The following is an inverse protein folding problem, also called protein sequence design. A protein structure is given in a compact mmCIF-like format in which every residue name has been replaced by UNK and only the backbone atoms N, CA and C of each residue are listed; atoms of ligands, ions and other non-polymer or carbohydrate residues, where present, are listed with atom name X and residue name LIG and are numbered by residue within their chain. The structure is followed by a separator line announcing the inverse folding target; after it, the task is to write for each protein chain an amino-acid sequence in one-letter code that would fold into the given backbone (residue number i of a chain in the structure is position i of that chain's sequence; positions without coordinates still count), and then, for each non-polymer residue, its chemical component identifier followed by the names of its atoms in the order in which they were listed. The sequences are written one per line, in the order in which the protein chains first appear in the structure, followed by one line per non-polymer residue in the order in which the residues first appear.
data_IF_661394468481
#
_entry.id   IF_661394468481
#
_cell.length_a   1.000
_cell.length_b   1.000
_cell.length_c   1.000
_cell.angle_alpha   90.00
_cell.angle_beta   90.00
_cell.angle_gamma   90.00
#
_symmetry.space_group_name_H-M   'P 1'
#
loop_
_entity.id
_entity.type
_entity.pdbx_description
1 polymer ?
#
# COMPACT_ATOMS: atom_id res chain seq x y z
N UNK A 1 -3.20 -4.23 20.02
CA UNK A 1 -2.09 -3.29 21.03
C UNK A 1 -2.15 -1.71 20.16
N UNK A 2 -2.28 -0.61 21.00
CA UNK A 2 -2.89 0.70 20.31
C UNK A 2 -1.25 0.94 20.01
N UNK A 3 -1.09 1.66 18.80
CA UNK A 3 0.11 2.28 18.18
C UNK A 3 0.69 3.30 19.55
N UNK A 4 2.12 2.99 19.53
CA UNK A 4 2.57 3.41 20.77
C UNK A 4 3.65 4.85 19.99
N UNK A 5 3.37 5.21 18.78
CA UNK A 5 4.70 5.87 17.71
C UNK A 5 5.89 5.75 17.75
N UNK A 6 6.63 4.92 18.76
CA UNK A 6 7.90 4.21 18.93
C UNK A 6 8.23 3.44 18.16
N UNK A 7 9.60 3.78 17.97
CA UNK A 7 10.33 2.70 17.10
C UNK A 7 10.70 1.33 18.35
N UNK A 8 10.17 0.24 18.10
CA UNK A 8 10.93 -1.27 19.02
C UNK A 8 11.99 -1.05 19.99
N UNK A 9 13.06 -0.64 18.52
CA UNK A 9 14.21 -0.89 18.37
C UNK A 9 15.10 0.89 18.41
N UNK A 10 14.56 1.34 19.84
CA UNK A 10 15.46 2.84 19.77
C UNK A 10 16.64 2.92 20.47
N UNK A 11 17.83 3.23 19.83
CA UNK A 11 19.08 2.97 19.86
C UNK A 11 19.44 4.59 20.84
N UNK A 12 19.16 4.28 22.47
CA UNK A 12 19.43 5.68 23.10
C UNK A 12 18.80 5.36 24.69
N UNK A 13 19.53 4.24 25.55
CA UNK A 13 18.66 4.61 26.77
C UNK A 13 19.29 5.97 27.43
N UNK A 14 20.36 6.87 27.00
CA UNK A 14 21.04 7.34 28.31
C UNK A 14 20.90 9.03 28.02
N UNK A 15 20.09 9.86 27.51
CA UNK A 15 20.08 11.10 27.66
C UNK A 15 19.32 11.78 28.47
N UNK A 16 19.41 12.39 29.37
CA UNK A 16 18.41 13.34 29.78
C UNK A 16 18.36 14.59 29.27
N UNK A 17 17.03 14.13 28.16
CA UNK A 17 16.44 14.75 27.57
C UNK A 17 15.04 16.15 28.62
N UNK A 18 15.65 17.42 28.13
CA UNK A 18 14.39 18.46 28.74
C UNK A 18 12.60 18.02 28.20
N UNK A 19 13.11 16.70 27.54
CA UNK A 19 11.50 16.12 26.74
C UNK A 19 10.88 15.07 27.89
N UNK A 20 9.75 15.25 27.96
CA UNK A 20 8.75 14.60 28.45
C UNK A 20 8.25 13.26 27.46
N UNK A 21 8.57 12.14 27.98
CA UNK A 21 7.71 10.95 26.64
C UNK A 21 6.40 10.96 27.11
N UNK A 22 5.96 10.92 26.22
CA UNK A 22 4.47 10.81 26.21
C UNK A 22 3.56 9.65 25.50
N UNK A 23 4.70 8.41 25.05
CA UNK A 23 4.01 7.21 24.64
C UNK A 23 3.27 6.53 24.79
N UNK A 24 3.41 6.54 27.14
CA UNK A 24 2.32 5.54 28.05
C UNK A 24 0.92 6.63 27.95
N UNK A 25 0.73 7.70 27.39
CA UNK A 25 -0.69 8.46 27.36
C UNK A 25 -0.72 8.03 25.92
N UNK A 26 -0.25 7.84 25.05
CA UNK A 26 -0.73 7.37 23.42
C UNK A 26 -1.89 5.91 23.53
N UNK A 27 -1.79 5.26 24.86
CA UNK A 27 -2.26 4.05 24.97
C UNK A 27 -3.92 3.86 25.17
N UNK A 28 -4.09 5.37 25.48
CA UNK A 28 -5.66 5.75 25.85
C UNK A 28 -6.38 6.01 24.99
N UNK A 29 -5.53 6.36 23.51
CA UNK A 29 -5.74 6.89 22.17
C UNK A 29 -6.91 6.00 21.75
N UNK A 30 -8.36 5.73 21.51
CA UNK A 30 -9.21 4.92 20.83
C UNK A 30 -9.08 4.49 19.89
N UNK A 31 -8.71 3.18 19.65
CA UNK A 31 -8.82 2.24 18.11
C UNK A 31 -9.51 3.16 16.97
N UNK A 32 -10.58 3.59 17.20
CA UNK A 32 -11.51 4.01 16.13
C UNK A 32 -11.23 5.28 15.60
N UNK A 33 -10.38 5.93 16.16
CA UNK A 33 -9.59 7.96 15.49
C UNK A 33 -8.67 6.92 14.37
N UNK A 34 -7.58 5.96 15.01
CA UNK A 34 -6.23 5.73 14.16
C UNK A 34 -6.22 4.27 13.87
N UNK A 35 -7.21 3.33 12.73
CA UNK A 35 -7.17 1.91 12.75
C UNK A 35 -6.68 1.35 12.03
N UNK A 36 -6.06 2.08 11.29
CA UNK A 36 -5.25 1.53 10.37
C UNK A 36 -3.49 1.42 10.63
N UNK A 37 -3.37 2.35 11.83
CA UNK A 37 -2.22 2.32 12.60
C UNK A 37 -1.52 1.51 13.90
N UNK A 38 -3.45 0.75 14.84
CA UNK A 38 -3.35 0.21 15.35
C UNK A 38 -3.11 -1.00 15.00
N UNK A 39 -3.53 -0.96 13.43
CA UNK A 39 -3.62 -2.50 12.62
C UNK A 39 -1.96 -2.64 11.64
N UNK A 40 -1.42 -1.60 11.90
CA UNK A 40 0.11 -1.91 11.30
C UNK A 40 1.20 -1.90 12.92
N UNK A 41 0.90 -1.52 14.26
CA UNK A 41 1.49 -1.64 14.98
C UNK A 41 2.35 -0.59 14.71
N UNK A 42 3.38 -1.06 15.86
CA UNK A 42 4.67 -0.15 15.96
C UNK A 42 5.89 -0.15 14.95
N UNK A 43 6.49 0.70 14.64
CA UNK A 43 8.19 0.47 13.58
C UNK A 43 8.80 -0.66 14.51
N UNK A 44 9.49 -1.50 13.81
CA UNK A 44 10.80 -2.01 14.31
C UNK A 44 12.23 -1.33 14.66
N UNK A 45 11.99 -0.47 13.46
CA UNK A 45 13.04 0.48 13.60
C UNK A 45 12.61 2.15 13.04
N UNK A 46 13.85 3.36 13.57
CA UNK A 46 13.33 3.96 13.42
C UNK A 46 14.18 4.92 11.97
N UNK A 47 13.71 6.20 11.60
CA UNK A 47 14.48 6.51 10.03
C UNK A 47 15.64 7.38 10.91
N UNK A 48 16.55 7.07 10.03
CA UNK A 48 18.19 7.82 10.17
C UNK A 48 18.41 9.13 9.62
N UNK A 49 17.32 9.45 8.50
CA UNK A 49 17.69 11.02 7.81
C UNK A 49 16.21 11.03 7.59
N UNK A 50 15.96 12.51 7.37
CA UNK A 50 14.85 13.48 6.60
C UNK A 50 14.58 12.51 5.20
N UNK A 51 14.94 11.96 4.48
CA UNK A 51 14.72 11.59 3.48
C UNK A 51 14.88 9.84 3.47
N UNK A 52 14.12 9.34 4.12
CA UNK A 52 13.68 7.87 3.97
C UNK A 52 13.68 7.08 3.09
N UNK A 53 15.02 6.16 2.60
CA UNK A 53 15.25 5.39 1.74
C UNK A 53 15.40 3.88 1.74
N UNK A 54 14.55 3.11 0.76
CA UNK A 54 14.44 2.14 0.75
C UNK A 54 15.10 1.03 -0.71
N UNK A 55 15.72 0.13 -0.70
CA UNK A 55 16.03 -0.59 -1.63
C UNK A 55 15.08 -2.04 -2.41
N UNK A 56 14.77 -1.58 -3.35
CA UNK A 56 13.49 -2.83 -4.19
C UNK A 56 14.54 -3.30 -5.54
N UNK A 57 14.23 -4.99 -5.28
CA UNK A 57 14.99 -5.56 -6.20
C UNK A 57 13.76 -6.54 -6.76
N UNK A 58 13.60 -6.91 -8.03
CA UNK A 58 12.58 -8.15 -8.52
C UNK A 58 13.37 -8.84 -9.23
N UNK A 59 12.85 -10.34 -9.52
CA UNK A 59 13.40 -11.20 -10.03
C UNK A 59 12.91 -10.88 -11.17
N UNK A 60 13.81 -11.73 -12.05
CA UNK A 60 13.90 -11.39 -13.70
C UNK A 60 12.49 -11.65 -13.93
N UNK A 61 11.98 -11.09 -15.00
CA UNK A 61 10.11 -11.15 -15.15
C UNK A 61 10.33 -12.34 -16.32
N UNK A 62 9.11 -13.47 -15.68
CA UNK A 62 8.94 -14.25 -16.79
C UNK A 62 8.17 -14.58 -17.42
N UNK A 63 7.22 -12.84 -17.41
CA UNK A 63 5.92 -13.03 -18.44
C UNK A 63 6.30 -11.58 -19.33
N UNK A 64 5.57 -11.03 -20.30
CA UNK A 64 5.49 -10.16 -21.24
C UNK A 64 4.39 -10.08 -22.03
N UNK A 65 4.13 -8.94 -22.57
CA UNK A 65 3.06 -9.53 -23.72
C UNK A 65 2.90 -8.70 -24.81
N UNK A 66 2.81 -8.99 -25.90
CA UNK A 66 2.77 -8.81 -27.23
C UNK A 66 2.19 -7.46 -27.58
N UNK A 67 3.18 -6.68 -28.21
CA UNK A 67 2.66 -5.02 -28.61
C UNK A 67 2.99 -5.25 -30.37
N UNK A 68 1.84 -5.64 -30.80
CA UNK A 68 2.14 -5.19 -31.82
C UNK A 68 0.16 -5.49 -32.65
N UNK A 69 -0.12 -4.86 -33.48
CA UNK A 69 -1.65 -4.77 -33.68
C UNK A 69 -1.93 -5.24 -35.54
N UNK A 70 -0.86 -5.62 -36.16
CA UNK A 70 -0.93 -6.06 -37.41
C UNK A 70 0.13 -7.48 -37.64
N UNK A 71 0.09 -8.48 -38.19
CA UNK A 71 0.38 -9.70 -38.19
C UNK A 71 0.62 -10.08 -39.31
N UNK A 72 1.92 -10.49 -39.78
CA UNK A 72 2.20 -11.30 -41.13
C UNK A 72 2.81 -12.37 -41.01
N UNK A 73 2.21 -13.31 -41.60
CA UNK A 73 1.01 -13.09 -42.62
C UNK A 73 -0.58 -13.09 -41.76
N UNK A 74 -0.58 -13.76 -40.81
CA UNK A 74 -1.59 -13.69 -40.45
C UNK A 74 -1.34 -13.71 -38.48
N UNK A 75 -2.32 -13.80 -37.54
CA UNK A 75 -1.72 -13.39 -35.99
C UNK A 75 -1.56 -15.01 -35.40
N UNK A 76 -2.32 -16.31 -36.69
CA UNK A 76 -1.59 -17.50 -36.23
C UNK A 76 -0.22 -17.78 -36.43
N UNK A 77 0.17 -17.49 -37.88
CA UNK A 77 1.49 -17.86 -38.50
C UNK A 77 2.91 -17.12 -38.64
N UNK A 78 2.05 -15.57 -37.83
CA UNK A 78 3.78 -14.85 -37.53
C UNK A 78 4.79 -15.23 -36.89
N UNK A 79 6.16 -15.33 -37.23
CA UNK A 79 6.66 -15.84 -36.70
C UNK A 79 8.31 -14.64 -36.09
N UNK A 80 7.50 -13.41 -36.52
CA UNK A 80 7.81 -11.90 -35.98
C UNK A 80 6.65 -11.65 -35.42
N UNK A 81 7.48 -11.61 -33.81
CA UNK A 81 6.41 -11.13 -32.96
C UNK A 81 7.30 -9.96 -32.35
N UNK A 82 6.57 -8.50 -31.88
CA UNK A 82 7.17 -7.86 -31.08
C UNK A 82 6.32 -7.70 -30.08
N UNK A 83 6.80 -7.18 -29.22
CA UNK A 83 6.81 -7.76 -27.49
C UNK A 83 7.36 -6.13 -27.01
N UNK A 84 6.27 -6.15 -25.62
CA UNK A 84 6.48 -4.45 -24.83
C UNK A 84 8.46 -4.55 -24.70
N UNK A 85 8.87 -5.45 -24.03
CA UNK A 85 10.58 -6.37 -23.78
C UNK A 85 11.31 -6.81 -24.25
N UNK A 86 11.56 -6.92 -25.20
CA UNK A 86 12.37 -7.92 -25.96
C UNK A 86 13.76 -8.96 -25.15
N UNK A 87 14.27 -7.65 -24.04
CA UNK A 87 15.38 -8.26 -23.44
C UNK A 87 14.59 -8.94 -22.18
N UNK A 88 13.73 -9.14 -22.03
CA UNK A 88 13.19 -10.50 -20.92
C UNK A 88 13.47 -11.92 -21.48
N UNK A 89 13.57 -11.86 -22.75
CA UNK A 89 13.65 -13.51 -23.96
C UNK A 89 15.11 -13.26 -24.09
N UNK A 90 15.31 -14.81 -23.96
CA UNK A 90 17.16 -15.25 -24.60
C UNK A 90 16.38 -15.93 -25.37
N UNK A 91 17.21 -16.73 -26.67
CA UNK A 91 17.50 -17.50 -27.33
C UNK A 91 17.58 -18.71 -27.34
N UNK A 92 16.46 -19.58 -27.51
CA UNK A 92 16.57 -21.03 -26.91
C UNK A 92 14.97 -21.31 -25.79
N UNK A 93 14.63 -19.89 -25.56
CA UNK A 93 13.37 -20.10 -24.70
C UNK A 93 12.21 -20.04 -25.38
N UNK A 94 11.36 -21.03 -24.74
CA UNK A 94 10.02 -21.85 -24.83
C UNK A 94 8.81 -21.01 -24.17
N UNK A 95 8.13 -20.34 -25.03
CA UNK A 95 7.14 -19.15 -24.48
C UNK A 95 5.66 -19.52 -24.89
N UNK A 96 4.73 -19.45 -24.08
CA UNK A 96 3.08 -19.69 -24.49
C UNK A 96 2.82 -18.56 -24.39
N UNK A 97 1.57 -18.06 -25.11
CA UNK A 97 0.82 -17.34 -25.72
C UNK A 97 -0.23 -17.49 -24.66
N UNK A 98 -0.62 -15.89 -23.57
CA UNK A 98 -2.05 -16.53 -22.86
C UNK A 98 -2.03 -18.06 -22.15
N UNK A 99 -3.30 -18.18 -22.32
CA UNK A 99 -3.43 -19.94 -21.45
C UNK A 99 -3.70 -20.52 -22.92
N UNK A 100 -2.98 -20.20 -23.94
CA UNK A 100 -3.38 -21.44 -24.88
C UNK A 100 -2.28 -22.74 -24.75
N UNK A 101 -2.99 -23.86 -25.45
CA UNK A 101 -2.24 -24.75 -25.69
C UNK A 101 -0.41 -24.88 -26.61
N UNK A 102 -0.70 -23.57 -27.37
CA UNK A 102 0.56 -23.71 -28.08
C UNK A 102 2.02 -23.32 -27.60
N UNK A 103 3.07 -23.26 -27.78
CA UNK A 103 4.30 -22.97 -27.46
C UNK A 103 4.97 -22.79 -28.32
N UNK A 104 5.36 -21.98 -28.43
CA UNK A 104 6.79 -21.30 -29.28
C UNK A 104 8.19 -21.62 -29.02
N UNK A 105 8.95 -21.42 -29.83
CA UNK A 105 10.50 -21.34 -29.43
C UNK A 105 10.93 -20.16 -29.87
N UNK A 106 11.65 -19.62 -29.10
CA UNK A 106 12.82 -18.23 -29.77
C UNK A 106 13.52 -18.57 -30.41
N UNK A 107 13.96 -18.19 -31.36
CA UNK A 107 15.23 -18.63 -32.17
C UNK A 107 16.25 -17.00 -32.41
N UNK A 108 15.55 -15.80 -32.56
CA UNK A 108 15.88 -14.83 -32.20
C UNK A 108 15.42 -13.39 -31.62
N UNK A 109 16.20 -12.95 -31.24
CA UNK A 109 16.09 -11.51 -30.11
C UNK A 109 16.46 -10.33 -31.58
N UNK A 110 15.64 -9.94 -31.50
CA UNK A 110 16.57 -7.97 -32.16
C UNK A 110 15.27 -6.99 -31.51
N UNK A 111 16.44 -6.36 -30.16
CA UNK A 111 15.72 -5.28 -30.11
C UNK A 111 14.06 -5.99 -28.86
N UNK A 112 12.96 -5.51 -29.53
CA UNK A 112 11.61 -5.54 -29.02
C UNK A 112 11.01 -6.75 -30.09
N UNK A 113 11.80 -7.20 -31.03
CA UNK A 113 10.95 -8.36 -31.76
C UNK A 113 11.98 -9.75 -31.88
N UNK A 114 10.93 -10.60 -31.62
CA UNK A 114 10.85 -11.82 -31.24
C UNK A 114 11.12 -12.95 -32.81
N UNK A 115 11.95 -13.58 -32.82
CA UNK A 115 11.71 -14.45 -34.01
C UNK A 115 11.28 -15.66 -33.20
N UNK A 116 10.58 -16.55 -33.78
CA UNK A 116 9.82 -17.50 -32.90
C UNK A 116 9.46 -18.42 -34.28
N UNK A 117 9.41 -20.04 -33.77
CA UNK A 117 9.36 -20.82 -34.49
C UNK A 117 7.63 -21.18 -33.79
N UNK A 118 6.68 -21.20 -34.27
CA UNK A 118 5.28 -21.35 -33.83
C UNK A 118 5.10 -22.91 -33.96
N UNK A 119 4.04 -23.13 -32.61
CA UNK A 119 3.61 -24.91 -32.42
C UNK A 119 4.88 -25.33 -32.26
N UNK A 120 5.62 -25.85 -31.77
CA UNK A 120 6.58 -26.26 -31.11
C UNK A 120 6.08 -27.26 -30.52
N UNK A 121 6.80 -28.61 -30.78
CA UNK A 121 6.10 -29.78 -30.47
C UNK A 121 4.73 -30.17 -30.67
N UNK A 122 4.15 -29.73 -31.43
CA UNK A 122 3.12 -29.86 -32.29
C UNK A 122 1.89 -29.62 -31.82
N UNK A 123 2.00 -28.72 -31.07
CA UNK A 123 1.03 -28.36 -30.30
C UNK A 123 -0.20 -27.33 -31.30
N UNK A 124 -1.14 -27.23 -30.60
CA UNK A 124 -2.25 -26.67 -31.74
C UNK A 124 -1.95 -25.22 -31.78
N UNK A 125 -2.71 -24.88 -33.08
CA UNK A 125 -2.63 -23.47 -33.67
C UNK A 125 -3.57 -22.50 -32.93
N UNK A 126 -2.73 -21.15 -32.40
CA UNK A 126 -3.28 -20.10 -31.57
C UNK A 126 -3.33 -18.82 -32.25
N UNK A 127 -4.54 -18.08 -32.17
CA UNK A 127 -4.36 -17.18 -32.73
C UNK A 127 -4.18 -15.80 -31.88
N UNK A 128 -2.81 -15.26 -32.30
CA UNK A 128 -2.36 -14.01 -31.06
C UNK A 128 -2.76 -12.55 -31.49
N UNK A 129 -3.19 -12.36 -30.54
CA UNK A 129 -3.46 -10.35 -30.49
C UNK A 129 -2.91 -9.87 -29.69
N UNK A 130 -2.68 -8.17 -30.13
CA UNK A 130 -2.15 -7.22 -29.29
C UNK A 130 -2.83 -7.61 -28.00
N UNK A 131 -1.86 -7.42 -26.87
CA UNK A 131 -1.81 -7.47 -25.68
C UNK A 131 -2.05 -8.81 -24.71
N UNK A 132 -1.67 -9.94 -26.12
CA UNK A 132 -1.63 -11.17 -25.25
C UNK A 132 -0.58 -10.95 -24.20
N UNK A 133 -0.61 -11.46 -23.04
CA UNK A 133 0.67 -12.14 -22.28
C UNK A 133 1.36 -13.32 -22.86
N UNK A 134 2.50 -12.78 -23.23
CA UNK A 134 3.88 -14.17 -23.36
C UNK A 134 4.26 -14.43 -22.06
N UNK A 135 4.16 -15.86 -21.38
CA UNK A 135 4.52 -16.69 -20.29
C UNK A 135 6.31 -17.49 -20.62
N UNK A 136 7.22 -17.05 -20.26
CA UNK A 136 8.58 -18.02 -20.35
C UNK A 136 7.97 -18.88 -19.49
N UNK A 137 8.36 -20.07 -20.19
CA UNK A 137 8.00 -21.61 -19.08
C UNK A 137 9.95 -22.00 -19.12
N UNK A 138 10.31 -21.71 -20.21
CA UNK A 138 12.16 -21.87 -19.52
C UNK A 138 13.18 -21.51 -20.47
N UNK A 139 14.11 -21.72 -20.78
CA UNK A 139 15.04 -21.91 -21.90
C UNK A 139 15.62 -23.56 -21.94
N UNK A 140 15.42 -23.63 -23.29
CA UNK A 140 15.97 -25.00 -23.77
C UNK A 140 16.99 -24.78 -24.41
N UNK A 141 17.70 -24.88 -23.68
CA UNK A 141 19.54 -25.00 -23.91
C UNK A 141 19.81 -26.44 -24.38
N UNK A 142 20.77 -25.84 -25.52
CA UNK A 142 21.41 -27.04 -26.62
C UNK A 142 22.63 -27.43 -25.76
N UNK A 143 22.62 -29.01 -25.80
CA UNK A 143 23.76 -29.78 -25.27
C UNK A 143 25.25 -29.55 -26.01
N UNK A 144 25.80 -29.13 -24.92
CA UNK A 144 27.32 -28.56 -25.22
C UNK A 144 27.43 -27.35 -26.08
N UNK A 145 26.30 -26.56 -25.73
CA UNK A 145 26.37 -24.86 -26.12
C UNK A 145 26.76 -24.21 -25.09
N UNK A 146 27.81 -23.13 -25.46
CA UNK A 146 27.87 -22.10 -24.46
C UNK A 146 27.16 -21.46 -23.60
N UNK A 147 27.63 -20.80 -22.19
CA UNK A 147 26.17 -20.47 -21.53
C UNK A 147 25.71 -19.00 -22.30
N UNK A 148 24.56 -18.83 -22.17
CA UNK A 148 24.14 -17.93 -22.34
C UNK A 148 24.30 -16.36 -21.78
N UNK A 149 24.29 -15.23 -22.33
CA UNK A 149 24.98 -13.93 -21.41
C UNK A 149 24.08 -14.62 -19.77
N UNK A 150 24.94 -13.61 -18.93
CA UNK A 150 24.08 -13.58 -17.73
C UNK A 150 23.43 -12.46 -17.66
N UNK A 151 22.23 -12.82 -16.94
CA UNK A 151 21.48 -11.73 -16.61
C UNK A 151 21.04 -11.10 -14.91
N UNK A 152 21.14 -9.46 -15.10
CA UNK A 152 21.09 -8.69 -13.75
C UNK A 152 19.99 -8.17 -13.36
N UNK A 153 19.19 -8.35 -12.53
CA UNK A 153 18.18 -7.23 -12.17
C UNK A 153 19.58 -5.97 -11.46
N UNK A 154 18.49 -4.86 -11.80
CA UNK A 154 18.93 -3.69 -11.18
C UNK A 154 18.23 -3.72 -9.86
N UNK A 155 19.12 -3.08 -8.85
CA UNK A 155 18.30 -2.53 -7.25
C UNK A 155 17.93 -1.24 -7.43
N UNK A 156 16.31 -1.11 -7.16
CA UNK A 156 15.87 0.41 -7.62
C UNK A 156 16.04 1.07 -6.29
N UNK A 157 16.59 2.13 -6.25
CA UNK A 157 15.86 2.99 -4.35
C UNK A 157 14.74 3.50 -4.63
N UNK A 158 13.78 3.29 -3.75
CA UNK A 158 12.47 4.12 -3.23
C UNK A 158 12.77 4.89 -2.10
N UNK A 159 12.26 6.26 -2.15
CA UNK A 159 12.26 7.22 -1.02
C UNK A 159 11.14 8.02 -0.57
N UNK A 160 10.82 8.48 0.72
CA UNK A 160 9.85 9.02 1.47
C UNK A 160 10.50 10.47 2.14
N UNK A 161 9.46 11.26 2.44
CA UNK A 161 10.16 12.59 3.25
C UNK A 161 9.56 11.76 4.80
N UNK A 162 10.37 12.31 5.85
CA UNK A 162 9.73 12.56 7.10
C UNK A 162 9.53 13.94 7.14
N UNK A 163 8.10 13.65 7.99
CA UNK A 163 7.09 14.82 7.84
C UNK A 163 7.15 15.61 9.85
N UNK A 164 7.09 16.83 9.64
CA UNK A 164 6.84 17.15 11.11
C UNK A 164 5.21 17.16 11.42
N UNK A 165 4.98 16.56 12.80
CA UNK A 165 3.49 17.25 13.70
C UNK A 165 4.42 17.66 14.61
N UNK A 166 3.14 18.72 15.04
CA UNK A 166 3.78 19.75 15.79
C UNK A 166 1.76 20.39 16.40
N UNK A 167 2.25 20.52 17.63
CA UNK A 167 0.72 21.33 18.28
C UNK A 167 1.28 22.12 19.25
N UNK A 168 1.06 22.87 20.01
CA UNK A 168 1.51 23.82 20.91
C UNK A 168 -0.06 24.03 22.09
N UNK A 169 1.06 23.76 23.06
CA UNK A 169 -0.22 23.50 24.69
C UNK A 169 0.42 24.57 25.34
N UNK A 170 -0.88 25.96 25.71
CA UNK A 170 -0.41 26.84 26.70
C UNK A 170 -1.75 27.37 27.87
N UNK A 171 -1.01 27.25 28.93
CA UNK A 171 -1.78 27.20 30.17
C UNK A 171 -1.89 28.41 30.84
N UNK A 172 -2.44 29.17 31.24
CA UNK A 172 -2.16 30.59 31.79
C UNK A 172 -1.92 30.11 33.49
N UNK A 173 -1.67 30.59 34.49
CA UNK A 173 -1.39 30.93 35.61
C UNK A 173 -2.43 30.98 36.76
N UNK A 174 -3.63 31.25 36.43
CA UNK A 174 -4.40 31.80 36.64
C UNK A 174 -5.41 30.31 36.59
N UNK A 175 -5.13 29.73 35.30
CA UNK A 175 -6.39 28.22 34.91
C UNK A 175 -5.37 27.18 35.60
N UNK A 176 -4.57 27.11 36.15
CA UNK A 176 -3.04 26.22 36.46
C UNK A 176 -3.92 26.20 38.29
N UNK A 177 -3.94 27.45 38.45
CA UNK A 177 -3.86 27.19 39.94
C UNK A 177 -5.74 26.88 40.46
N UNK A 178 -6.83 27.72 39.09
CA UNK A 178 -7.90 27.47 39.74
C UNK A 178 -8.13 25.68 39.61
N UNK A 179 -9.11 24.96 40.55
CA UNK A 179 -9.40 23.94 40.45
C UNK A 179 -10.75 23.45 39.27
N UNK A 180 -10.30 23.35 38.39
CA UNK A 180 -11.53 22.35 37.37
C UNK A 180 -11.53 21.22 37.94
N UNK A 181 -13.25 21.34 37.99
CA UNK A 181 -14.31 19.74 38.34
C UNK A 181 -13.98 18.99 37.14
N UNK A 182 -13.04 17.56 37.98
CA UNK A 182 -13.20 16.81 36.68
C UNK A 182 -11.69 16.46 36.30
N UNK A 183 -10.81 17.53 36.55
CA UNK A 183 -9.17 17.34 35.96
C UNK A 183 -8.40 17.54 36.89
N UNK A 184 -7.39 16.66 37.08
CA UNK A 184 -6.22 16.58 37.99
C UNK A 184 -5.28 17.82 37.75
N UNK A 185 -4.69 18.23 36.85
CA UNK A 185 -3.55 18.77 35.84
C UNK A 185 -4.23 19.42 34.78
N UNK A 186 -4.48 20.33 34.13
CA UNK A 186 -5.19 21.24 32.95
C UNK A 186 -3.90 20.85 32.14
N UNK A 187 -2.51 21.27 32.21
CA UNK A 187 -1.46 21.26 31.26
C UNK A 187 -1.67 19.72 30.62
N UNK A 188 -1.46 19.06 32.10
CA UNK A 188 -1.80 17.36 31.52
C UNK A 188 -3.14 17.21 30.03
N UNK A 189 -4.13 17.02 30.72
CA UNK A 189 -5.29 17.33 30.16
C UNK A 189 -4.97 18.18 28.37
N UNK A 190 -4.63 18.78 27.90
CA UNK A 190 -4.57 19.79 27.01
C UNK A 190 -3.02 18.72 26.36
N UNK A 191 -2.08 18.58 26.53
CA UNK A 191 -1.02 17.73 26.38
C UNK A 191 -1.80 16.19 26.06
N UNK A 192 -2.73 15.84 26.31
CA UNK A 192 -3.10 14.52 25.77
C UNK A 192 -4.35 14.74 24.77
N UNK A 193 -5.05 15.40 24.50
CA UNK A 193 -5.95 16.18 23.63
C UNK A 193 -5.07 16.85 22.43
N UNK A 194 -4.05 17.73 22.47
CA UNK A 194 -3.35 17.54 20.97
C UNK A 194 -2.64 16.34 21.15
N UNK A 195 -2.45 15.34 21.62
CA UNK A 195 -1.96 14.25 21.28
C UNK A 195 -2.77 13.20 20.44
N UNK A 196 -3.75 13.47 20.78
CA UNK A 196 -4.98 12.44 20.32
C UNK A 196 -5.03 13.31 18.69
N UNK A 197 -5.05 14.87 18.72
CA UNK A 197 -5.03 15.36 17.61
C UNK A 197 -3.80 14.94 16.39
N UNK A 198 -2.68 14.89 16.66
CA UNK A 198 -1.80 15.23 15.96
C UNK A 198 -1.68 13.39 15.70
N UNK A 199 -1.90 12.09 16.53
CA UNK A 199 -1.89 10.83 16.17
C UNK A 199 -3.33 10.82 14.93
N UNK A 200 -4.24 11.53 15.19
CA UNK A 200 -5.46 11.39 14.11
C UNK A 200 -4.78 12.01 12.63
N UNK A 201 -3.85 13.25 12.91
CA UNK A 201 -3.17 14.14 11.81
C UNK A 201 -2.74 13.09 11.25
N UNK A 202 -1.34 12.42 11.69
CA UNK A 202 -0.15 10.97 11.15
C UNK A 202 -1.12 10.33 10.38
N UNK A 203 -2.58 9.40 11.10
CA UNK A 203 -3.54 8.37 10.38
C UNK A 203 -3.94 8.81 9.16
N UNK A 204 -4.39 10.45 9.15
CA UNK A 204 -4.95 10.43 7.79
C UNK A 204 -3.49 11.19 6.56
N UNK A 205 -2.45 11.46 6.81
CA UNK A 205 -1.59 11.73 6.31
C UNK A 205 -0.44 10.35 5.62
N UNK A 206 -1.05 9.21 6.48
CA UNK A 206 -0.65 7.92 6.36
C UNK A 206 -1.02 7.38 5.18
N UNK A 207 -2.50 7.90 4.69
CA UNK A 207 -3.87 7.31 4.09
C UNK A 207 -3.28 8.18 2.75
N UNK A 208 -3.67 9.86 2.95
CA UNK A 208 -4.03 10.77 1.71
C UNK A 208 -2.96 11.70 1.92
N UNK A 209 -1.81 11.73 2.33
CA UNK A 209 -0.54 12.44 2.71
C UNK A 209 -0.07 12.49 0.75
N UNK A 210 0.79 13.66 0.81
CA UNK A 210 1.11 14.07 -0.42
C UNK A 210 2.60 14.33 -0.70
N UNK A 211 3.77 14.41 -0.99
CA UNK A 211 4.68 15.19 -1.11
C UNK A 211 4.83 16.27 -1.77
N UNK A 212 5.79 16.95 -1.85
CA UNK A 212 6.04 18.45 -2.04
C UNK A 212 6.58 18.17 -3.96
N UNK A 213 5.94 18.65 -4.70
CA UNK A 213 6.32 18.56 -6.14
C UNK A 213 7.81 18.95 -6.67
N UNK A 214 8.50 19.97 -5.14
CA UNK A 214 9.69 20.28 -5.48
C UNK A 214 10.79 19.78 -4.38
N UNK A 215 11.95 19.44 -4.31
CA UNK A 215 12.49 19.21 -3.15
C UNK A 215 12.73 20.03 -2.09
N UNK A 216 12.40 19.73 -0.70
CA UNK A 216 12.45 20.80 0.01
C UNK A 216 13.84 20.41 0.72
N UNK A 217 14.62 19.66 0.41
CA UNK A 217 16.14 20.31 0.92
C UNK A 217 16.58 21.21 0.57
N UNK A 218 17.16 22.44 1.61
CA UNK A 218 17.97 23.76 0.99
C UNK A 218 16.50 24.84 1.13
N UNK A 219 15.23 24.81 0.96
CA UNK A 219 14.81 25.29 0.75
C UNK A 219 13.74 25.96 2.25
N UNK A 220 13.68 27.22 2.08
CA UNK A 220 13.53 28.19 3.49
C UNK A 220 11.34 28.22 3.35
N UNK A 221 11.17 27.75 2.12
CA UNK A 221 9.47 27.93 1.73
C UNK A 221 8.76 26.84 1.12
N UNK A 222 9.38 25.92 0.69
CA UNK A 222 9.09 24.59 0.71
C UNK A 222 9.02 23.84 2.02
N UNK A 223 7.20 22.99 2.18
CA UNK A 223 7.58 22.34 3.25
C UNK A 223 7.50 20.84 3.08
N UNK A 224 8.10 20.35 4.06
CA UNK A 224 8.32 18.60 3.67
C UNK A 224 7.28 18.16 4.22
N UNK A 225 6.18 17.30 3.22
CA UNK A 225 5.39 16.60 3.28
C UNK A 225 5.84 15.30 3.14
N UNK A 226 4.87 13.85 3.87
CA UNK A 226 5.33 12.78 3.18
C UNK A 226 4.35 12.12 2.12
N UNK A 227 4.32 11.56 1.60
CA UNK A 227 3.75 10.67 0.84
C UNK A 227 3.13 9.43 1.45
N UNK A 228 1.73 9.42 0.91
CA UNK A 228 0.68 8.48 1.88
C UNK A 228 0.61 7.33 0.84
N UNK A 229 -0.02 5.87 1.71
CA UNK A 229 -0.55 4.92 0.39
C UNK A 229 -0.93 5.00 -0.31
N UNK A 230 -2.44 5.92 -0.36
CA UNK A 230 -2.57 6.17 -2.15
C UNK A 230 -2.01 7.02 -3.10
N UNK A 231 -0.97 8.04 -2.86
CA UNK A 231 0.07 8.68 -3.83
C UNK A 231 1.29 7.27 -4.29
N UNK A 232 1.27 6.61 -3.36
CA UNK A 232 1.97 5.80 -3.74
C UNK A 232 2.33 4.22 -4.75
N UNK A 233 0.63 3.98 -4.66
CA UNK A 233 0.23 3.46 -5.60
C UNK A 233 -0.28 3.92 -6.93
N UNK A 234 0.24 3.37 -7.75
CA UNK A 234 0.57 3.87 -9.35
C UNK A 234 0.14 2.91 -10.13
N UNK A 235 0.61 1.73 -9.98
CA UNK A 235 0.26 0.51 -10.89
C UNK A 235 -0.68 -0.15 -10.68
N UNK A 236 -0.99 -0.48 -9.78
CA UNK A 236 -2.87 -1.60 -9.28
C UNK A 236 -3.65 -0.68 -8.81
N UNK A 237 -4.07 0.42 -10.08
CA UNK A 237 -4.82 1.35 -9.68
C UNK A 237 -6.26 0.47 -10.75
N UNK A 238 -7.23 0.06 -9.79
CA UNK A 238 -8.68 -0.52 -10.67
C UNK A 238 -9.45 0.65 -10.59
N UNK A 239 -10.22 1.18 -11.43
CA UNK A 239 -11.53 1.31 -12.25
C UNK A 239 -12.12 0.86 -12.30
N UNK A 240 -13.59 0.52 -12.00
CA UNK A 240 -14.97 -0.08 -12.56
C UNK A 240 -15.18 0.30 -14.02
N UNK A 241 -15.35 -1.24 -14.67
CA UNK A 241 -15.65 -1.23 -15.44
C UNK A 241 -14.17 -0.31 -16.89
N UNK A 242 -12.91 -0.61 -16.26
CA UNK A 242 -12.07 0.12 -17.05
C UNK A 242 -11.06 -1.07 -17.56
N UNK A 243 -10.12 -0.93 -18.12
CA UNK A 243 -8.61 -1.55 -18.53
C UNK A 243 -8.89 -3.05 -18.29
N UNK A 244 -10.53 -4.08 -18.58
CA UNK A 244 -10.47 -5.29 -18.34
C UNK A 244 -10.88 -5.28 -17.06
N UNK A 245 -10.71 -4.32 -15.86
CA UNK A 245 -11.79 -4.58 -14.70
C UNK A 245 -13.14 -4.92 -14.72
N UNK A 246 -13.77 -5.97 -14.06
CA UNK A 246 -14.99 -6.23 -14.03
C UNK A 246 -15.62 -4.74 -13.54
N UNK A 247 -17.36 -4.64 -14.39
CA UNK A 247 -17.94 -3.51 -14.01
C UNK A 247 -18.75 -3.75 -12.77
N UNK A 248 -19.22 -2.75 -11.99
CA UNK A 248 -19.60 -2.27 -10.39
C UNK A 248 -21.10 -3.36 -10.81
N UNK A 249 -21.63 -3.01 -9.46
CA UNK A 249 -23.36 -3.88 -9.23
C UNK A 249 -23.63 -2.46 -9.52
N UNK A 250 -25.29 -2.31 -9.52
CA UNK A 250 -26.06 -0.97 -9.33
C UNK A 250 -26.11 -0.32 -11.05
N UNK A 251 -25.38 1.10 -10.65
CA UNK A 251 -25.96 1.94 -12.05
C UNK A 251 -24.26 1.72 -12.58
N UNK A 252 -23.34 0.26 -12.05
CA UNK A 252 -22.07 -0.21 -12.88
C UNK A 252 -20.65 0.27 -12.00
N UNK A 253 -20.65 0.60 -10.58
CA UNK A 253 -19.64 1.77 -9.78
C UNK A 253 -20.11 1.23 -8.59
N UNK A 254 -20.80 0.39 -8.24
CA UNK A 254 -21.42 0.07 -6.57
C UNK A 254 -20.22 -1.32 -6.52
N UNK A 255 -19.77 -1.33 -5.47
CA UNK A 255 -18.82 -2.13 -5.18
C UNK A 255 -19.50 -3.74 -5.38
N UNK A 256 -18.60 -5.20 -5.58
CA UNK A 256 -19.12 -5.98 -6.12
C UNK A 256 -18.34 -7.19 -5.59
N UNK A 257 -18.80 -8.61 -5.35
CA UNK A 257 -17.56 -9.33 -4.83
C UNK A 257 -16.84 -9.46 -5.78
N UNK A 258 -16.88 -9.66 -6.81
CA UNK A 258 -15.94 -10.13 -8.72
C UNK A 258 -15.45 -8.89 -8.65
N UNK A 259 -15.34 -8.03 -8.22
CA UNK A 259 -14.31 -6.78 -8.48
C UNK A 259 -13.13 -6.72 -7.46
N UNK A 260 -13.50 -7.32 -6.07
CA UNK A 260 -13.19 -7.46 -5.16
C UNK A 260 -11.87 -9.04 -5.38
N UNK A 261 -12.41 -9.71 -6.04
CA UNK A 261 -11.42 -11.03 -5.95
C UNK A 261 -11.08 -10.62 -7.10
N UNK A 262 -11.07 -10.29 -7.89
CA UNK A 262 -10.44 -9.84 -9.70
C UNK A 262 -9.31 -8.75 -9.26
N UNK A 263 -9.30 -7.67 -8.10
CA UNK A 263 -8.19 -6.91 -7.56
C UNK A 263 -7.24 -7.90 -6.98
N UNK A 264 -7.70 -8.65 -5.95
CA UNK A 264 -6.96 -9.90 -5.22
C UNK A 264 -5.71 -10.82 -5.86
N UNK A 265 -7.03 -11.56 -7.22
CA UNK A 265 -6.12 -12.37 -8.26
C UNK A 265 -5.36 -11.64 -8.67
N UNK A 266 -5.04 -10.04 -9.53
CA UNK A 266 -4.11 -9.56 -9.92
C UNK A 266 -2.81 -9.65 -9.34
N UNK A 267 -3.19 -8.85 -7.89
CA UNK A 267 -2.03 -9.20 -7.03
C UNK A 267 -1.53 -9.99 -6.94
N UNK A 268 -2.37 -11.20 -6.34
CA UNK A 268 -1.45 -12.52 -6.37
C UNK A 268 -0.70 -12.99 -7.58
N UNK A 269 -1.24 -12.21 -8.80
CA UNK A 269 -1.11 -13.12 -10.15
C UNK A 269 0.54 -12.42 -10.41
N UNK A 270 0.54 -10.89 -9.99
CA UNK A 270 1.78 -9.87 -10.24
C UNK A 270 3.10 -10.26 -9.12
N UNK A 271 2.99 -10.27 -7.84
CA UNK A 271 3.49 -10.46 -6.53
C UNK A 271 3.79 -11.48 -6.20
N UNK A 272 2.92 -12.41 -6.03
CA UNK A 272 2.40 -13.96 -5.24
C UNK A 272 2.49 -13.39 -3.75
N UNK A 273 2.30 -11.89 -3.32
CA UNK A 273 1.95 -11.41 -2.01
C UNK A 273 0.70 -11.83 -1.36
N UNK A 274 -0.06 -12.30 -0.38
CA UNK A 274 -1.10 -12.56 -0.11
C UNK A 274 -1.53 -11.12 0.96
N UNK A 275 -2.58 -10.47 -0.12
CA UNK A 275 -3.10 -9.25 0.58
C UNK A 275 -3.82 -9.78 2.15
N UNK A 276 -3.64 -9.09 3.29
CA UNK A 276 -3.91 -9.72 4.31
C UNK A 276 -4.94 -8.51 4.88
N UNK A 277 -5.22 -7.14 4.71
CA UNK A 277 -5.46 -5.69 5.26
C UNK A 277 -6.62 -5.44 3.99
N UNK A 278 -7.46 -5.09 4.36
CA UNK A 278 -8.72 -4.23 3.47
C UNK A 278 -9.14 -3.21 4.24
N UNK A 279 -8.87 -1.88 4.01
CA UNK A 279 -8.86 -0.66 4.07
C UNK A 279 -10.13 0.35 3.93
N UNK A 280 -11.17 0.70 4.46
CA UNK A 280 -12.59 0.97 3.93
C UNK A 280 -12.87 2.03 4.65
N UNK A 281 -13.94 2.76 4.25
CA UNK A 281 -15.07 4.12 4.61
C UNK A 281 -15.91 3.28 4.77
N UNK A 282 -17.16 4.08 5.78
CA UNK A 282 -18.40 3.26 5.90
C UNK A 282 -19.26 2.66 4.97
N UNK A 283 -19.01 3.67 3.40
CA UNK A 283 -20.36 3.08 3.14
C UNK A 283 -19.78 2.03 2.06
N UNK A 284 -18.54 2.09 1.65
CA UNK A 284 -17.84 0.54 1.12
C UNK A 284 -18.12 -0.34 1.95
N UNK A 285 -17.66 -0.67 3.46
CA UNK A 285 -17.53 -1.29 4.71
C UNK A 285 -19.06 -1.79 4.56
N UNK A 286 -20.27 -1.45 4.56
CA UNK A 286 -21.69 -1.76 4.08
C UNK A 286 -22.19 -2.36 2.97
N UNK A 287 -21.15 -2.19 1.75
CA UNK A 287 -21.45 -2.93 0.12
C UNK A 287 -20.48 -4.04 0.70
N UNK A 288 -19.52 -4.11 1.39
CA UNK A 288 -18.56 -5.55 1.93
C UNK A 288 -19.50 -6.69 2.49
N UNK A 289 -20.45 -6.08 3.98
CA UNK A 289 -21.59 -6.45 4.76
C UNK A 289 -22.68 -7.10 3.46
N UNK A 290 -22.59 -6.59 2.38
CA UNK A 290 -24.04 -7.15 1.73
C UNK A 290 -23.51 -8.36 0.48
N UNK A 291 -22.38 -8.49 0.94
CA UNK A 291 -21.35 -10.04 -0.20
C UNK A 291 -21.93 -10.92 0.69
N UNK A 292 -22.68 -10.73 1.77
CA UNK A 292 -23.02 -12.09 2.28
C UNK A 292 -24.62 -12.36 2.03
N UNK A 293 -24.79 -12.85 1.30
CA UNK A 293 -26.12 -13.55 0.70
C UNK A 293 -26.94 -13.66 2.44
N UNK A 294 -28.46 -13.74 1.45
CA UNK A 294 -29.33 -13.56 3.07
C UNK A 294 -29.75 -14.95 3.42
N UNK A 295 -29.75 -15.90 2.38
CA UNK A 295 -29.26 -17.38 3.18
C UNK A 295 -28.36 -18.09 3.71
N UNK A 296 -27.26 -17.31 3.72
CA UNK A 296 -25.82 -17.49 4.67
C UNK A 296 -26.17 -16.89 6.17
N UNK A 297 -27.30 -16.05 6.25
CA UNK A 297 -27.69 -15.37 7.33
C UNK A 297 -28.64 -15.97 8.36
N UNK A 298 -28.23 -16.80 9.46
CA UNK A 298 -29.19 -18.12 10.20
C UNK A 298 -29.06 -17.29 11.31
N UNK A 299 -30.48 -17.10 11.43
CA UNK A 299 -30.74 -16.55 13.36
C UNK A 299 -31.11 -17.88 14.06
N UNK A 300 -30.92 -17.83 15.42
CA UNK A 300 -32.10 -18.75 15.88
C UNK A 300 -33.02 -18.47 16.21
N UNK A 301 -34.08 -18.86 16.65
CA UNK A 301 -35.10 -18.38 17.72
C UNK A 301 -34.82 -18.01 18.69
N UNK A 302 -34.00 -17.68 19.41
CA UNK A 302 -33.67 -16.94 20.79
C UNK A 302 -32.20 -15.95 20.35
N UNK A 303 -31.80 -15.78 19.23
CA UNK A 303 -31.02 -14.38 19.19
C UNK A 303 -32.07 -13.43 18.89
N UNK A 304 -31.50 -12.58 19.72
CA UNK A 304 -32.54 -11.14 20.25
C UNK A 304 -31.47 -10.15 19.50
N UNK A 305 -30.26 -10.74 19.14
CA UNK A 305 -29.73 -9.28 18.25
C UNK A 305 -29.13 -9.51 16.86
N UNK A 306 -29.32 -8.77 16.19
CA UNK A 306 -28.79 -8.60 14.60
C UNK A 306 -27.31 -8.53 14.39
N UNK A 307 -26.81 -9.55 14.00
CA UNK A 307 -25.44 -8.94 13.22
C UNK A 307 -25.16 -9.27 11.84
N UNK A 308 -24.94 -8.05 11.28
CA UNK A 308 -24.18 -8.20 9.53
C UNK A 308 -23.29 -7.02 9.43
N UNK A 309 -21.87 -7.80 9.96
CA UNK A 309 -20.64 -7.26 10.20
C UNK A 309 -19.92 -8.57 9.57
N UNK A 310 -19.13 -8.25 8.78
CA UNK A 310 -17.91 -8.68 7.96
C UNK A 310 -16.52 -7.91 8.65
N UNK A 311 -16.08 -8.81 9.69
CA UNK A 311 -14.68 -8.50 10.00
C UNK A 311 -13.19 -8.99 8.92
N UNK A 312 -13.61 -10.51 8.34
CA UNK A 312 -12.68 -11.05 8.18
C UNK A 312 -13.33 -11.64 6.21
N UNK A 313 -12.84 -11.13 5.61
CA UNK A 313 -13.07 -11.85 3.88
C UNK A 313 -12.05 -12.38 3.81
N UNK A 314 -12.08 -14.07 3.75
CA UNK A 314 -11.64 -15.07 3.13
C UNK A 314 -12.31 -14.91 1.54
N UNK A 315 -11.13 -14.68 0.72
CA UNK A 315 -10.97 -15.34 -0.95
C UNK A 315 -10.38 -16.17 -0.82
N UNK A 316 -10.44 -17.03 -1.94
CA UNK A 316 -9.45 -17.75 -3.23
C UNK A 316 -8.11 -17.62 -2.67
N UNK A 317 -7.50 -16.19 -3.00
CA UNK A 317 -6.67 -15.65 -3.06
C UNK A 317 -5.81 -15.34 -1.60
N UNK A 318 -6.47 -15.50 -0.42
CA UNK A 318 -6.10 -14.91 0.53
C UNK A 318 -6.72 -14.60 2.34
N UNK A 319 -6.44 -14.53 3.22
CA UNK A 319 -7.56 -14.17 4.33
C UNK A 319 -7.22 -12.58 4.26
N UNK A 320 -8.22 -12.23 4.58
CA UNK A 320 -8.20 -10.17 4.26
C UNK A 320 -8.97 -10.04 5.60
N UNK A 321 -8.41 -8.93 6.59
CA UNK A 321 -8.86 -8.48 7.99
C UNK A 321 -9.73 -6.69 7.13
N UNK A 322 -10.94 -6.57 8.26
CA UNK A 322 -11.50 -5.69 6.88
C UNK A 322 -11.85 -4.23 8.10
N UNK A 323 -10.57 -3.17 8.21
CA UNK A 323 -10.47 -2.37 9.34
C UNK A 323 -11.16 -1.25 8.41
N UNK A 324 -12.19 -0.35 9.10
CA UNK A 324 -12.89 0.72 9.25
C UNK A 324 -12.01 1.64 9.63
N UNK A 325 -11.80 3.07 8.13
CA UNK A 325 -11.03 4.18 8.66
C UNK A 325 -12.14 4.90 7.91
N UNK A 326 -12.18 6.14 8.80
CA UNK A 326 -12.77 7.40 8.39
C UNK A 326 -12.27 8.41 7.17
N UNK A 327 -10.85 7.83 7.16
CA UNK A 327 -9.88 8.96 6.42
C UNK A 327 -9.53 8.43 5.15
N UNK A 328 -9.70 7.06 4.73
CA UNK A 328 -10.59 6.39 3.31
C UNK A 328 -11.42 7.36 2.45
N UNK A 329 -10.87 8.00 1.69
CA UNK A 329 -12.33 8.53 0.35
C UNK A 329 -12.96 7.72 0.49
N UNK A 330 -14.21 8.07 0.33
CA UNK A 330 -15.40 7.58 0.10
C UNK A 330 -15.64 6.41 -1.17
N UNK A 331 -15.07 6.76 -2.16
CA UNK A 331 -14.89 5.86 -3.67
C UNK A 331 -13.81 5.18 -3.56
N UNK A 332 -13.23 4.90 -2.64
CA UNK A 332 -11.92 4.10 -2.52
C UNK A 332 -11.64 2.80 -1.55
N UNK A 333 -11.30 1.85 -2.20
CA UNK A 333 -11.13 0.94 -1.07
C UNK A 333 -9.51 0.24 -1.62
N UNK A 334 -8.93 0.30 -0.13
CA UNK A 334 -7.63 -0.02 -0.31
C UNK A 334 -7.26 -1.67 0.51
N UNK A 335 -6.18 -2.16 -0.85
CA UNK A 335 -6.01 -3.50 -0.25
C UNK A 335 -4.48 -3.61 -0.11
N UNK A 336 -3.76 -3.99 1.07
CA UNK A 336 -3.01 -3.93 2.01
C UNK A 336 -2.48 -5.04 2.12
N UNK A 337 -0.89 -5.14 1.89
CA UNK A 337 -0.06 -6.10 2.81
C UNK A 337 0.48 -5.78 3.98
N UNK A 338 0.00 -5.62 5.39
CA UNK A 338 0.17 -5.23 6.16
C UNK A 338 2.01 -5.11 6.78
N UNK A 339 2.57 -6.89 6.02
CA UNK A 339 3.89 -6.74 6.62
C UNK A 339 4.59 -5.75 5.83
N UNK A 340 4.30 -5.28 4.79
CA UNK A 340 5.35 -4.30 4.03
C UNK A 340 5.00 -3.01 4.23
N UNK A 341 3.79 -2.51 4.90
CA UNK A 341 4.11 -0.99 5.03
C UNK A 341 4.67 -1.00 6.49
N UNK A 342 5.19 -0.25 6.78
CA UNK A 342 5.79 0.67 8.32
C UNK A 342 5.60 2.31 8.22
N UNK A 343 5.04 2.61 9.75
CA UNK A 343 5.13 3.71 9.99
C UNK A 343 6.11 4.15 10.66
N UNK A 344 7.09 5.05 10.47
CA UNK A 344 8.48 5.24 11.08
C UNK A 344 8.16 6.51 11.14
N UNK A 345 8.85 6.82 12.79
CA UNK A 345 9.70 7.37 13.40
C UNK A 345 10.94 8.06 12.95
N UNK A 346 11.16 9.26 13.09
CA UNK A 346 12.45 10.11 12.95
C UNK A 346 13.12 9.49 14.03
N UNK A 347 14.61 9.07 14.28
CA UNK A 347 15.36 9.16 15.61
C UNK A 347 15.30 9.78 16.07
N UNK A 348 14.85 9.66 17.58
CA UNK A 348 14.82 10.66 18.74
C UNK A 348 13.67 11.75 18.21
N UNK A 349 13.01 11.14 17.30
CA UNK A 349 11.89 12.43 17.37
C UNK A 349 10.38 11.85 16.68
N UNK A 350 9.98 10.44 17.83
CA UNK A 350 8.92 10.73 18.15
C UNK A 350 8.02 11.21 18.87
N UNK A 351 6.82 11.12 18.95
CA UNK A 351 5.85 12.01 19.90
C UNK A 351 6.75 12.23 21.20
N UNK A 352 6.71 13.51 21.24
CA UNK A 352 7.53 14.09 22.80
C UNK A 352 6.91 15.64 22.81
N UNK A 353 7.17 15.49 24.59
CA UNK A 353 6.47 17.41 24.44
C UNK A 353 7.51 17.60 24.97
N UNK A 354 8.27 19.18 24.71
CA UNK A 354 8.98 19.80 24.84
C UNK A 354 8.43 21.47 25.22
N UNK A 355 8.64 21.44 26.67
CA UNK A 355 8.28 22.82 27.50
C UNK A 355 9.08 23.73 26.73
N UNK A 356 8.43 25.42 26.33
CA UNK A 356 9.12 26.48 25.80
C UNK A 356 9.09 27.38 26.93
N UNK A 357 9.76 28.33 26.33
CA UNK A 357 10.18 29.38 27.28
C UNK A 357 8.84 30.45 27.66
N UNK A 358 8.40 30.23 29.47
CA UNK A 358 7.21 31.01 29.57
C UNK A 358 7.41 32.72 28.92
N UNK A 359 6.18 33.28 28.53
CA UNK A 359 5.99 34.08 27.92
C UNK A 359 4.98 34.69 28.79
N UNK A 360 4.88 35.54 29.34
CA UNK A 360 4.17 36.26 30.51
C UNK A 360 3.69 35.28 31.38
N UNK A 361 2.43 35.66 32.20
CA UNK A 361 2.25 34.46 33.29
C UNK A 361 0.87 33.36 32.57
N UNK A 362 1.90 32.76 31.59
CA UNK A 362 1.51 31.55 31.24
C UNK A 362 2.80 30.63 30.87
N UNK A 363 2.00 28.81 31.22
CA UNK A 363 3.29 27.70 31.19
C UNK A 363 3.12 27.30 29.56
N UNK A 364 3.78 27.42 28.82
CA UNK A 364 3.58 27.22 27.44
C UNK A 364 4.69 25.63 27.07
N UNK A 365 4.00 25.35 25.96
CA UNK A 365 4.94 24.14 25.29
C UNK A 365 4.44 23.38 23.78
N UNK A 366 5.38 22.75 23.82
CA UNK A 366 4.85 21.77 22.10
C UNK A 366 4.82 20.47 22.22
N UNK A 367 4.03 19.80 21.87
CA UNK A 367 4.19 18.52 21.19
C UNK A 367 4.49 18.35 19.36
N UNK A 368 5.70 17.54 19.64
CA UNK A 368 6.52 17.71 18.10
C UNK A 368 6.07 16.03 17.97
N UNK A 369 6.67 15.41 16.98
CA UNK A 369 6.80 14.05 16.39
C UNK A 369 7.21 14.28 14.88
N UNK A 370 8.15 13.65 14.46
CA UNK A 370 8.28 13.43 12.98
C UNK A 370 8.65 12.51 12.50
N UNK A 371 7.79 11.55 11.79
CA UNK A 371 6.75 10.56 11.27
C UNK A 371 6.74 10.32 9.45
N UNK A 372 7.62 9.35 9.02
CA UNK A 372 7.41 8.76 7.57
C UNK A 372 6.70 7.40 7.38
N UNK A 373 6.08 7.32 6.05
CA UNK A 373 5.64 6.21 5.72
C UNK A 373 6.76 5.20 4.48
N UNK A 374 6.77 3.93 5.38
CA UNK A 374 7.74 2.75 4.51
C UNK A 374 6.87 2.02 4.00
N UNK A 375 6.67 2.13 2.43
CA UNK A 375 5.73 1.27 1.95
C UNK A 375 6.23 0.44 0.54
N UNK A 376 6.95 -1.04 0.83
CA UNK A 376 7.38 -1.69 0.24
C UNK A 376 6.46 -2.19 -0.94
N UNK A 377 7.40 -2.70 -1.83
CA UNK A 377 6.71 -3.62 -2.83
C UNK A 377 5.37 -3.36 -3.43
N UNK A 378 5.02 -1.84 -4.20
CA UNK A 378 3.82 -1.73 -4.45
C UNK A 378 3.26 -2.78 -5.03
N UNK A 379 3.41 -3.33 -5.83
CA UNK A 379 2.84 -4.16 -6.66
C UNK A 379 2.13 -6.05 -6.12
N UNK A 380 2.56 -5.78 -4.16
CA UNK A 380 1.81 -6.63 -3.37
C UNK A 380 0.14 -5.44 -2.92
N UNK A 381 0.19 -4.65 -3.41
CA UNK A 381 -0.72 -3.60 -3.07
C UNK A 381 -1.99 -3.48 -4.06
N UNK A 382 -3.01 -2.95 -4.07
CA UNK A 382 -3.57 -2.12 -5.03
C UNK A 382 -4.91 -1.41 -3.93
N UNK A 383 -5.37 -0.94 -5.05
CA UNK A 383 -6.66 0.42 -4.49
C UNK A 383 -7.59 -0.03 -5.84
N UNK A 384 -8.53 0.27 -5.40
CA UNK A 384 -10.40 0.45 -6.16
C UNK A 384 -10.35 1.91 -6.13
N UNK A 385 -10.96 2.64 -7.33
CA UNK A 385 -11.38 3.85 -6.85
C UNK A 385 -12.31 4.21 -7.77
N UNK A 386 -13.02 5.21 -7.66
CA UNK A 386 -14.26 5.72 -8.62
C UNK A 386 -15.69 4.59 -8.56
N UNK A 387 -15.58 4.09 -7.11
CA UNK A 387 -16.90 3.72 -6.27
C UNK A 387 -17.84 4.54 -6.12
N UNK A 388 -18.98 4.28 -6.13
CA UNK A 388 -20.44 4.94 -6.02
C UNK A 388 -20.20 5.47 -4.49
N UNK A 389 -20.28 6.23 -4.70
CA UNK A 389 -20.20 7.54 -3.37
C UNK A 389 -21.46 7.36 -2.48
N UNK A 390 -22.84 6.62 -3.22
CA UNK A 390 -24.24 7.44 -2.27
C UNK A 390 -24.92 5.37 -2.72
#
# INVERSE_FOLDING_TARGET
MSFSGKATYAAGVDLPEIVEDVSDVISIVSPFETPLLAHLGDAKRAAASTVHEWIEDALLPNTDAVNQTTFTPNGQDATSITVNNGGRFQVGDLVRPGNAPEVWQVTAVAGNVLTVVRRYGNTPAFTVTNGTKLAILGNAALEGADALPARFTNRVRKQNYTQIFAATVDVTGTMQAVRQYGVQDEMDFQKQERLRELLRDLENCVINGTAPASTPQGSTSVRRSMNGVIKQLSTNQFVPGQNGFPSGGGAGTDLNETQMNAALRTVWEQSSGAIDTIVVNGLQKRRINSFVGMAARSFAPADERFRDLVGIYESDFGVCKVVLSRWVPADTVLLLDSSRVEVVPLAGRSFHFRPLAATGDAVSGQLVGEYTVEFRNENAHALIRGLSTS
#
